data_IF_778984263507
#
_entry.id   IF_778984263507
#
_cell.length_a   1.000
_cell.length_b   1.000
_cell.length_c   1.000
_cell.angle_alpha   90.00
_cell.angle_beta   90.00
_cell.angle_gamma   90.00
#
_symmetry.space_group_name_H-M   'P 1'
#
loop_
_entity.id
_entity.type
_entity.pdbx_description
1 polymer ?
#
# COMPACT_ATOMS: atom_id res chain seq x y z
N UNK A 1 -3.66 -16.12 24.54
CA UNK A 1 -4.49 -16.21 23.44
C UNK A 1 -4.05 -16.31 22.02
N UNK A 2 -3.37 -17.68 21.49
CA UNK A 2 -3.12 -17.55 19.84
C UNK A 2 -4.08 -17.15 18.69
N UNK A 3 -3.91 -15.34 18.38
CA UNK A 3 -4.52 -15.13 17.32
C UNK A 3 -4.77 -16.38 16.33
N UNK A 4 -5.82 -16.54 15.64
CA UNK A 4 -6.19 -16.97 14.34
C UNK A 4 -6.27 -16.51 13.36
N UNK A 5 -5.19 -16.93 12.53
CA UNK A 5 -4.80 -16.84 11.09
C UNK A 5 -6.20 -16.36 9.85
N UNK A 6 -6.44 -14.89 9.65
CA UNK A 6 -7.47 -14.64 9.04
C UNK A 6 -7.47 -15.47 7.57
N UNK A 7 -8.57 -15.69 6.43
CA UNK A 7 -8.65 -15.58 5.47
C UNK A 7 -7.62 -15.29 4.40
N UNK A 8 -7.03 -13.81 4.74
CA UNK A 8 -6.03 -13.07 4.18
C UNK A 8 -4.82 -13.84 3.86
N UNK A 9 -4.45 -13.84 5.31
CA UNK A 9 -3.39 -14.34 5.59
C UNK A 9 -2.78 -15.88 5.54
N UNK A 10 -3.77 -16.77 5.77
CA UNK A 10 -3.80 -18.45 5.10
C UNK A 10 -4.00 -18.10 3.92
N UNK A 11 -4.39 -17.44 2.90
CA UNK A 11 -4.01 -17.19 1.38
C UNK A 11 -2.80 -16.86 0.73
N UNK A 12 -2.45 -15.73 2.23
CA UNK A 12 -1.14 -15.05 1.88
C UNK A 12 0.00 -16.04 2.15
N UNK A 13 -0.29 -16.85 3.33
CA UNK A 13 0.52 -18.13 3.26
C UNK A 13 0.71 -18.95 2.08
N UNK A 14 -0.34 -19.43 1.87
CA UNK A 14 -0.51 -19.91 1.02
C UNK A 14 -0.09 -20.27 -0.93
N UNK A 15 0.07 -18.69 -1.33
CA UNK A 15 0.74 -18.16 -2.01
C UNK A 15 1.88 -18.00 -2.81
N UNK A 16 2.65 -18.61 -1.25
CA UNK A 16 4.04 -18.91 -0.96
C UNK A 16 4.31 -19.90 -0.42
N UNK A 17 3.55 -20.86 -0.43
CA UNK A 17 3.66 -22.61 -0.09
C UNK A 17 4.37 -23.20 -0.88
N UNK A 18 5.59 -24.13 -0.49
CA UNK A 18 6.33 -24.99 -0.66
C UNK A 18 5.54 -26.52 -1.28
N UNK A 19 4.50 -26.89 -0.71
CA UNK A 19 3.74 -28.21 -0.57
C UNK A 19 2.14 -27.32 -1.46
N UNK A 20 1.82 -28.15 -2.45
CA UNK A 20 0.45 -27.83 -2.63
C UNK A 20 -0.39 -29.52 -2.59
N UNK A 21 0.34 -30.50 -1.77
CA UNK A 21 -0.62 -31.60 -1.42
C UNK A 21 -2.27 -30.98 -0.78
N UNK A 22 -2.80 -31.83 -1.53
CA UNK A 22 -4.26 -32.15 -1.03
C UNK A 22 -4.12 -33.28 -0.11
N UNK A 23 -4.86 -32.89 1.09
CA UNK A 23 -5.12 -34.51 1.99
C UNK A 23 -6.57 -34.62 2.55
N UNK A 24 -7.35 -35.79 2.19
CA UNK A 24 -8.30 -35.96 2.72
C UNK A 24 -8.71 -35.40 4.15
N UNK A 25 -9.50 -34.33 4.69
CA UNK A 25 -9.63 -34.33 5.84
C UNK A 25 -9.07 -33.18 6.72
N UNK A 26 -8.06 -32.43 5.77
CA UNK A 26 -7.08 -31.60 6.60
C UNK A 26 -7.37 -30.17 5.52
N UNK A 27 -7.53 -29.08 5.90
CA UNK A 27 -7.05 -28.18 5.11
C UNK A 27 -6.01 -27.17 4.98
N UNK A 28 -5.75 -27.72 4.15
CA UNK A 28 -3.93 -26.80 4.14
C UNK A 28 -3.82 -25.94 2.74
N UNK A 29 -2.67 -25.45 2.61
CA UNK A 29 -2.38 -24.13 1.83
C UNK A 29 -3.13 -24.28 -0.02
N UNK A 30 -3.25 -25.67 -0.38
CA UNK A 30 -3.46 -25.74 -1.85
C UNK A 30 -5.07 -25.46 -1.64
N UNK A 31 -6.15 -25.99 -0.41
CA UNK A 31 -7.71 -26.05 -0.23
C UNK A 31 -7.95 -24.03 -0.49
N UNK A 32 -6.78 -23.23 0.17
CA UNK A 32 -7.20 -22.41 -0.16
C UNK A 32 -6.86 -21.54 -1.15
N UNK A 33 -5.76 -21.65 -2.47
CA UNK A 33 -5.51 -21.53 -3.51
C UNK A 33 -6.80 -22.31 -4.59
N UNK A 34 -7.65 -23.48 -3.88
CA UNK A 34 -8.74 -23.81 -5.03
C UNK A 34 -9.60 -22.54 -4.68
N UNK A 35 -10.18 -22.85 -3.64
CA UNK A 35 -11.19 -22.09 -2.99
C UNK A 35 -11.08 -20.48 -3.69
N UNK A 36 -10.05 -19.83 -3.31
CA UNK A 36 -9.70 -18.63 -4.08
C UNK A 36 -9.65 -18.85 -5.51
N UNK A 37 -9.34 -19.90 -6.22
CA UNK A 37 -9.69 -19.81 -7.72
C UNK A 37 -11.48 -19.90 -8.19
N UNK A 38 -12.03 -20.29 -7.17
CA UNK A 38 -13.69 -20.83 -7.21
C UNK A 38 -14.11 -19.35 -6.63
N UNK A 39 -13.18 -18.20 -6.41
CA UNK A 39 -14.04 -16.91 -6.05
C UNK A 39 -14.66 -16.47 -7.42
N UNK A 40 -16.18 -16.00 -7.28
CA UNK A 40 -16.72 -14.98 -8.12
C UNK A 40 -16.08 -13.73 -8.02
N UNK A 41 -15.65 -13.25 -7.74
CA UNK A 41 -15.11 -11.96 -7.62
C UNK A 41 -13.37 -12.38 -7.70
N UNK A 42 -13.18 -12.09 -8.91
CA UNK A 42 -12.20 -12.44 -9.67
C UNK A 42 -11.33 -10.86 -9.26
N UNK A 43 -11.75 -9.66 -9.30
CA UNK A 43 -10.94 -8.55 -8.77
C UNK A 43 -10.62 -8.86 -7.68
N UNK A 44 -11.44 -8.66 -6.61
CA UNK A 44 -11.22 -8.97 -5.42
C UNK A 44 -9.85 -9.88 -5.05
N UNK A 45 -9.95 -11.30 -5.59
CA UNK A 45 -8.99 -12.29 -5.41
C UNK A 45 -7.51 -11.55 -6.28
N UNK A 46 -7.70 -10.94 -7.16
CA UNK A 46 -6.35 -10.42 -7.90
C UNK A 46 -5.92 -9.31 -6.99
N UNK A 47 -6.43 -8.49 -6.34
CA UNK A 47 -6.19 -7.34 -4.98
C UNK A 47 -5.59 -8.69 -3.69
N UNK A 48 -5.97 -9.11 -3.23
CA UNK A 48 -5.82 -10.54 -2.51
C UNK A 48 -4.10 -10.73 -2.57
N UNK A 49 -4.08 -11.09 -3.74
CA UNK A 49 -2.59 -11.47 -4.43
C UNK A 49 -1.73 -10.40 -4.37
N UNK A 50 -2.57 -9.35 -4.87
CA UNK A 50 -1.21 -7.68 -4.54
C UNK A 50 -0.77 -7.30 -3.52
N UNK A 51 -2.02 -7.38 -2.66
CA UNK A 51 -1.04 -7.39 -1.47
C UNK A 51 -0.44 -8.14 -0.25
N UNK A 52 -0.57 -9.00 -1.70
CA UNK A 52 0.63 -10.57 -0.62
C UNK A 52 1.81 -10.17 -1.19
N UNK A 53 1.57 -10.08 -2.72
CA UNK A 53 2.59 -9.80 -3.23
C UNK A 53 3.87 -8.22 -2.96
N UNK A 54 3.22 -7.28 -2.53
CA UNK A 54 3.29 -6.44 -1.88
C UNK A 54 3.92 -6.16 -0.63
N UNK A 55 3.52 -7.43 0.46
CA UNK A 55 4.17 -7.72 1.88
C UNK A 55 5.20 -8.57 1.67
N UNK A 56 5.32 -9.48 0.48
CA UNK A 56 6.53 -10.48 0.13
C UNK A 56 8.00 -9.71 -0.73
N UNK A 57 7.04 -8.31 -1.12
CA UNK A 57 8.48 -7.63 -1.76
C UNK A 57 9.07 -6.25 -0.55
N UNK A 58 8.54 -6.86 0.43
CA UNK A 58 9.67 -5.89 1.71
C UNK A 58 10.18 -7.10 2.49
N UNK A 59 9.73 -8.21 2.63
CA UNK A 59 10.47 -9.44 3.28
C UNK A 59 11.68 -10.10 2.29
N UNK A 60 11.79 -9.57 0.64
CA UNK A 60 12.93 -9.92 -0.07
C UNK A 60 13.55 -9.09 -0.05
N UNK A 61 14.07 -8.18 1.08
CA UNK A 61 14.60 -6.78 0.94
C UNK A 61 14.63 -5.94 -0.15
N UNK A 62 13.57 -5.85 -0.88
CA UNK A 62 13.28 -5.00 -1.36
C UNK A 62 12.64 -3.59 -0.49
N UNK A 63 12.86 -2.47 -0.58
CA UNK A 63 12.82 -1.55 0.83
C UNK A 63 11.71 -0.57 -0.11
N UNK A 64 10.85 -0.98 0.09
CA UNK A 64 9.55 -0.05 0.37
C UNK A 64 9.69 1.16 0.66
N UNK A 65 9.77 1.92 -0.69
CA UNK A 65 10.05 3.49 -0.46
C UNK A 65 9.01 4.14 0.60
N UNK A 66 9.80 5.42 1.40
CA UNK A 66 9.32 5.80 2.52
C UNK A 66 9.40 7.41 2.32
N UNK A 67 8.62 8.06 2.07
CA UNK A 67 8.35 9.82 1.89
C UNK A 67 9.55 10.02 2.59
N UNK A 68 10.04 11.05 2.17
CA UNK A 68 11.26 11.77 2.91
C UNK A 68 11.00 12.44 4.30
N UNK A 69 11.21 12.51 5.51
CA UNK A 69 11.42 13.26 6.68
C UNK A 69 11.73 14.71 6.51
N UNK A 70 11.06 15.51 7.18
CA UNK A 70 11.48 16.81 7.06
C UNK A 70 12.83 16.86 7.61
N UNK A 71 13.35 16.34 8.05
CA UNK A 71 14.76 15.81 8.78
C UNK A 71 15.67 15.41 7.67
N UNK A 72 15.21 14.70 6.89
CA UNK A 72 16.09 14.43 5.95
C UNK A 72 16.27 15.59 4.34
N UNK A 73 14.92 16.61 3.87
CA UNK A 73 14.57 17.37 3.43
C UNK A 73 15.53 18.11 3.78
N UNK A 74 15.82 18.90 5.08
CA UNK A 74 16.51 19.62 5.89
C UNK A 74 17.83 19.98 5.60
N UNK A 75 18.12 18.29 5.78
CA UNK A 75 19.66 17.54 6.08
C UNK A 75 20.03 18.27 4.17
N UNK A 76 19.55 17.37 3.28
CA UNK A 76 19.74 17.82 1.64
C UNK A 76 19.69 19.17 1.41
N UNK A 77 19.20 19.79 1.42
CA UNK A 77 18.97 21.42 1.81
C UNK A 77 20.11 21.77 2.25
N UNK A 78 20.90 21.43 3.29
CA UNK A 78 21.98 22.22 4.15
C UNK A 78 23.38 21.51 2.71
N UNK A 79 23.37 20.25 2.42
CA UNK A 79 24.18 19.55 1.93
C UNK A 79 24.41 20.44 0.23
N UNK A 80 23.13 20.57 -0.08
CA UNK A 80 23.11 21.23 -1.62
C UNK A 80 23.47 22.59 -1.48
N UNK A 81 23.65 23.85 -0.20
CA UNK A 81 23.76 25.10 0.11
C UNK A 81 24.96 24.78 0.28
N UNK A 82 26.11 24.18 0.78
CA UNK A 82 27.60 23.58 1.00
C UNK A 82 27.99 23.58 -0.50
N UNK A 83 27.21 22.70 -1.08
CA UNK A 83 28.14 22.42 -2.08
C UNK A 83 28.06 23.59 -3.73
N UNK A 84 26.95 24.44 -3.28
CA UNK A 84 26.75 26.05 -4.04
C UNK A 84 27.55 27.09 -3.62
N UNK A 85 28.34 26.54 -2.42
CA UNK A 85 28.82 27.77 -1.64
C UNK A 85 27.84 28.65 -1.00
N UNK A 86 26.67 28.77 -0.79
CA UNK A 86 26.04 29.46 -0.02
C UNK A 86 26.26 29.56 1.64
N UNK A 87 26.18 30.85 1.79
CA UNK A 87 26.10 31.45 3.31
C UNK A 87 24.81 30.86 4.04
N UNK A 88 23.59 30.58 3.59
CA UNK A 88 22.50 30.48 4.35
C UNK A 88 21.88 29.26 2.95
N UNK A 89 20.84 28.91 3.69
CA UNK A 89 19.41 27.65 2.83
C UNK A 89 18.89 28.57 2.39
N UNK A 90 18.65 28.88 1.23
CA UNK A 90 17.67 29.63 0.48
C UNK A 90 16.47 28.34 -0.01
N UNK A 91 15.68 29.35 0.15
CA UNK A 91 14.12 28.28 -0.59
C UNK A 91 14.31 27.55 -1.60
N UNK A 92 15.74 28.00 -2.88
CA UNK A 92 15.60 27.23 -4.12
C UNK A 92 16.90 25.85 -3.44
N UNK A 93 17.17 25.35 -2.71
CA UNK A 93 18.05 24.65 -2.13
C UNK A 93 17.16 23.70 -1.45
N UNK A 94 16.25 24.18 -1.10
CA UNK A 94 14.94 23.59 -0.16
C UNK A 94 13.57 22.61 -0.83
N UNK A 95 13.96 23.60 -1.90
CA UNK A 95 12.83 23.27 -3.47
C UNK A 95 13.49 21.79 -3.61
N UNK A 96 14.57 22.10 -4.22
CA UNK A 96 15.70 21.06 -4.91
C UNK A 96 15.72 20.05 -4.18
N UNK A 97 16.28 20.28 -2.95
CA UNK A 97 16.06 18.71 -1.72
C UNK A 97 14.77 18.37 -1.92
N UNK A 98 13.92 18.80 -1.81
CA UNK A 98 12.29 18.25 -1.90
C UNK A 98 12.53 17.21 -3.16
N UNK A 99 12.83 18.22 -4.22
CA UNK A 99 12.66 17.48 -5.64
C UNK A 99 13.09 15.92 -5.84
N UNK A 100 14.99 16.28 -5.63
CA UNK A 100 15.95 14.78 -5.53
C UNK A 100 15.45 13.92 -4.77
N UNK A 101 14.56 14.49 -3.33
CA UNK A 101 14.03 12.95 -2.67
C UNK A 101 12.41 12.71 -3.29
N UNK A 102 11.86 13.27 -4.11
CA UNK A 102 10.64 12.95 -4.32
C UNK A 102 11.25 12.05 -6.03
N UNK A 103 12.26 12.63 -6.60
CA UNK A 103 12.54 11.54 -7.79
C UNK A 103 13.08 10.46 -7.48
N UNK A 104 14.03 10.31 -6.40
CA UNK A 104 14.42 9.18 -5.37
C UNK A 104 13.66 8.14 -5.36
N UNK A 105 12.19 8.93 -4.46
CA UNK A 105 10.72 7.85 -4.00
C UNK A 105 10.80 7.50 -5.41
N UNK A 106 10.54 8.34 -6.45
CA UNK A 106 9.54 7.72 -7.92
C UNK A 106 10.40 6.45 -8.22
N UNK A 107 11.48 6.71 -8.59
CA UNK A 107 12.59 5.77 -8.52
C UNK A 107 12.28 4.50 -8.08
N UNK A 108 12.91 4.45 -6.94
CA UNK A 108 12.73 2.98 -5.71
C UNK A 108 10.91 2.61 -6.20
N UNK A 109 10.06 3.23 -6.01
CA UNK A 109 9.14 3.04 -6.26
C UNK A 109 8.70 1.93 -7.18
N UNK A 110 9.14 2.52 -8.45
CA UNK A 110 8.81 2.09 -9.60
C UNK A 110 9.56 0.42 -9.86
N UNK A 111 10.97 0.14 -9.20
CA UNK A 111 11.86 -1.12 -8.96
C UNK A 111 10.49 -2.03 -8.24
N UNK A 112 9.89 -1.22 -7.12
CA UNK A 112 9.25 -2.02 -5.62
C UNK A 112 7.96 -2.48 -7.13
N UNK A 113 7.49 -2.10 -7.38
CA UNK A 113 5.92 -2.21 -9.18
C UNK A 113 6.55 -2.70 -9.99
N UNK A 114 7.49 -3.06 -10.74
CA UNK A 114 8.00 -3.82 -11.26
C UNK A 114 7.96 -5.61 -10.68
N UNK A 115 7.79 -5.47 -9.39
CA UNK A 115 7.68 -7.06 -8.83
C UNK A 115 6.80 -7.22 -8.65
N UNK A 116 5.36 -6.20 -8.90
CA UNK A 116 4.19 -6.75 -8.67
C UNK A 116 3.60 -7.40 -9.75
N UNK A 117 3.12 -8.62 -9.84
CA UNK A 117 2.67 -9.81 -10.65
C UNK A 117 1.52 -9.17 -11.55
N UNK A 118 0.81 -8.88 -10.44
CA UNK A 118 -0.97 -8.41 -10.24
C UNK A 118 -1.37 -7.23 -10.77
N UNK A 119 -0.32 -5.77 -10.60
CA UNK A 119 -0.32 -4.39 -10.60
C UNK A 119 -0.48 -4.11 -12.31
N UNK A 120 -0.66 -5.19 -13.09
CA UNK A 120 -0.72 -4.30 -14.45
C UNK A 120 -2.57 -4.56 -14.50
N UNK A 121 -2.75 -5.84 -14.60
CA UNK A 121 -4.38 -6.04 -14.52
C UNK A 121 -5.27 -5.43 -13.29
N UNK A 122 -4.97 -5.09 -12.21
CA UNK A 122 -5.63 -4.16 -11.26
C UNK A 122 -5.60 -3.12 -11.77
N UNK A 123 -4.38 -2.39 -11.88
CA UNK A 123 -4.70 -0.73 -12.47
C UNK A 123 -5.34 -0.51 -13.61
N UNK A 124 -5.04 -1.98 -14.95
CA UNK A 124 -6.33 -1.88 -15.81
C UNK A 124 -7.57 -1.72 -15.07
N UNK A 125 -8.05 -2.76 -14.33
CA UNK A 125 -9.58 -2.72 -13.94
C UNK A 125 -10.12 -1.33 -13.29
N UNK A 126 -8.93 -1.02 -12.45
CA UNK A 126 -9.09 0.35 -11.86
C UNK A 126 -9.67 1.60 -13.03
N UNK A 127 -8.93 1.65 -13.53
CA UNK A 127 -8.68 2.65 -15.02
C UNK A 127 -9.95 2.28 -15.36
N UNK A 128 -10.44 1.36 -16.36
CA UNK A 128 -11.83 0.81 -16.44
C UNK A 128 -12.84 1.40 -15.50
N UNK A 129 -12.91 0.83 -14.04
CA UNK A 129 -13.94 1.35 -13.17
C UNK A 129 -13.85 2.93 -12.97
N UNK A 130 -12.87 3.61 -12.95
CA UNK A 130 -12.91 5.13 -12.68
C UNK A 130 -13.63 5.62 -13.97
N UNK A 131 -13.51 5.41 -15.25
CA UNK A 131 -13.89 5.78 -16.13
C UNK A 131 -15.44 5.45 -16.38
N UNK A 132 -15.76 4.32 -15.86
CA UNK A 132 -17.13 4.51 -15.65
C UNK A 132 -18.26 5.25 -14.91
N UNK A 133 -17.36 5.83 -13.92
CA UNK A 133 -17.60 6.22 -12.55
C UNK A 133 -17.43 8.50 -13.38
N UNK A 134 -17.05 8.16 -14.51
CA UNK A 134 -16.84 9.75 -15.10
C UNK A 134 -15.67 10.35 -14.47
N UNK A 135 -14.62 9.63 -13.90
CA UNK A 135 -13.51 10.39 -12.78
C UNK A 135 -12.87 10.65 -14.08
N UNK A 136 -12.40 12.04 -13.66
CA UNK A 136 -11.13 13.05 -14.50
C UNK A 136 -10.01 12.38 -13.93
N UNK A 137 -9.25 12.48 -15.17
CA UNK A 137 -7.62 11.98 -14.67
C UNK A 137 -7.44 10.50 -13.99
N UNK A 138 -8.68 9.48 -15.06
CA UNK A 138 -8.72 8.68 -14.67
C UNK A 138 -7.19 7.47 -14.10
N UNK A 139 -6.66 7.53 -15.61
CA UNK A 139 -4.72 7.01 -14.88
C UNK A 139 -4.47 7.72 -13.33
N UNK A 140 -4.03 8.97 -13.72
CA UNK A 140 -3.38 9.47 -12.05
C UNK A 140 -4.04 9.35 -11.04
N UNK A 141 -5.73 9.31 -10.88
CA UNK A 141 -6.33 9.14 -9.75
C UNK A 141 -6.38 7.45 -9.48
N UNK A 142 -6.18 6.73 -10.33
CA UNK A 142 -6.31 5.24 -10.00
C UNK A 142 -5.18 4.54 -9.84
N UNK A 143 -4.06 5.29 -10.16
CA UNK A 143 -3.10 4.88 -9.55
C UNK A 143 -2.47 5.31 -7.82
N UNK A 144 -2.93 6.49 -7.70
CA UNK A 144 -2.92 6.99 -6.40
C UNK A 144 -3.75 6.72 -5.73
N UNK A 145 -4.53 5.86 -6.08
CA UNK A 145 -5.62 5.14 -4.92
C UNK A 145 -4.81 3.77 -5.08
N UNK A 146 -4.58 3.35 -5.68
CA UNK A 146 -4.51 1.23 -5.68
C UNK A 146 -2.91 1.98 -4.69
N UNK A 147 -1.92 2.98 -4.97
CA UNK A 147 -0.68 3.14 -4.25
C UNK A 147 -1.36 3.07 -2.63
N UNK A 148 -2.10 4.00 -2.17
CA UNK A 148 -2.91 4.63 -0.99
C UNK A 148 -3.21 3.27 -0.42
N UNK A 149 -3.96 2.32 -1.34
CA UNK A 149 -4.90 1.05 -0.81
C UNK A 149 -3.27 0.09 -0.24
N UNK A 150 -2.50 0.17 -1.07
CA UNK A 150 -1.19 -0.69 -0.93
C UNK A 150 -0.36 -0.05 1.04
N UNK A 151 -0.42 1.08 0.37
CA UNK A 151 0.32 2.00 1.89
C UNK A 151 -0.58 3.01 2.27
N UNK A 152 -1.43 2.89 2.62
CA UNK A 152 -2.51 3.51 3.75
C UNK A 152 -1.43 4.44 4.96
N UNK A 153 -0.62 4.64 5.00
CA UNK A 153 -0.34 4.90 5.61
C UNK A 153 -0.07 6.91 5.83
N UNK A 154 -0.16 7.67 6.84
CA UNK A 154 0.03 8.99 6.65
C UNK A 154 2.00 9.38 6.70
N UNK A 155 1.72 10.36 5.26
CA UNK A 155 3.06 10.55 4.97
C UNK A 155 3.67 11.04 6.40
N UNK A 156 3.17 12.47 7.06
CA UNK A 156 3.70 13.12 8.03
C UNK A 156 3.98 12.55 9.26
N UNK A 157 2.94 11.56 9.29
CA UNK A 157 3.70 10.64 11.29
C UNK A 157 3.87 9.15 10.47
N UNK A 158 4.29 9.16 9.33
CA UNK A 158 4.70 7.59 8.97
C UNK A 158 3.64 6.50 9.61
N UNK A 159 2.43 6.60 9.96
CA UNK A 159 1.38 5.59 11.02
C UNK A 159 1.86 6.03 12.41
N UNK A 160 2.31 6.93 13.01
CA UNK A 160 2.35 6.68 14.20
C UNK A 160 1.73 7.66 15.18
N UNK A 161 0.47 8.04 14.42
CA UNK A 161 -0.70 8.62 14.24
C UNK A 161 -0.64 10.22 15.63
N UNK A 162 0.67 10.35 16.19
CA UNK A 162 1.15 11.77 17.33
C UNK A 162 2.27 12.36 16.46
N UNK A 163 2.02 13.35 16.57
CA UNK A 163 3.85 14.27 16.50
C UNK A 163 4.84 13.55 17.05
N UNK A 164 5.63 13.97 16.10
CA UNK A 164 7.26 13.64 16.94
C UNK A 164 7.24 15.19 17.60
N UNK A 165 7.93 14.85 18.75
CA UNK A 165 8.45 15.91 19.59
C UNK A 165 9.55 16.35 19.19
N UNK A 166 9.83 17.93 19.33
CA UNK A 166 10.66 18.35 18.79
C UNK A 166 12.50 18.03 19.57
N UNK A 167 12.47 17.98 20.73
CA UNK A 167 13.49 17.54 21.56
C UNK A 167 14.19 16.19 22.00
N UNK A 168 13.79 15.41 22.15
CA UNK A 168 13.64 13.62 22.04
C UNK A 168 12.46 12.56 21.11
N UNK A 169 13.32 11.61 20.78
CA UNK A 169 12.76 10.82 19.85
C UNK A 169 11.56 9.94 20.27
N UNK A 170 10.58 10.64 21.09
CA UNK A 170 9.33 10.05 21.98
C UNK A 170 8.42 10.66 21.10
N UNK A 171 7.94 9.74 20.93
CA UNK A 171 6.27 10.22 20.46
C UNK A 171 5.58 11.35 21.41
N UNK A 172 5.14 12.76 20.56
CA UNK A 172 4.17 13.29 21.80
C UNK A 172 2.71 12.61 22.24
N UNK A 173 2.01 13.59 23.05
CA UNK A 173 0.56 13.22 23.15
C UNK A 173 -0.14 13.69 22.34
N UNK A 174 0.38 14.78 21.31
CA UNK A 174 -0.48 15.45 20.70
C UNK A 174 -0.73 15.04 19.12
N UNK A 175 -2.22 14.62 19.12
CA UNK A 175 -2.57 13.85 17.51
C UNK A 175 -1.73 14.86 16.56
N UNK A 176 -1.55 14.19 15.36
CA UNK A 176 -0.71 13.87 13.88
C UNK A 176 -1.97 15.41 13.23
N UNK A 177 -1.40 16.64 12.95
CA UNK A 177 -2.72 17.26 12.51
C UNK A 177 -2.91 17.13 11.16
N UNK A 178 -2.11 15.99 10.48
CA UNK A 178 -1.98 15.74 8.82
C UNK A 178 -3.15 14.60 8.37
N UNK A 179 -3.37 13.62 9.63
CA UNK A 179 -4.37 12.92 9.57
C UNK A 179 -5.05 12.74 10.61
N UNK A 180 -5.24 13.55 11.91
CA UNK A 180 -6.24 13.70 12.78
C UNK A 180 -6.35 12.71 14.20
N UNK A 181 -5.04 11.96 13.97
CA UNK A 181 -4.78 10.95 14.63
C UNK A 181 -4.74 9.63 13.77
N UNK A 182 -5.20 9.46 12.90
CA UNK A 182 -5.46 8.11 12.44
C UNK A 182 -4.56 7.54 11.79
N UNK A 183 -3.21 7.98 11.83
CA UNK A 183 -2.36 7.43 11.02
C UNK A 183 -2.30 6.77 9.57
N UNK A 184 -3.60 7.40 9.26
CA UNK A 184 -3.95 7.52 7.38
C UNK A 184 -3.67 7.92 7.02
N UNK A 185 -3.13 8.54 5.35
CA UNK A 185 -3.01 9.65 4.79
C UNK A 185 -4.82 9.71 4.09
N UNK A 186 -4.50 10.89 3.54
CA UNK A 186 -5.33 11.20 2.90
C UNK A 186 -6.20 10.60 1.74
N UNK A 187 -7.15 10.06 1.27
CA UNK A 187 -7.38 9.54 0.19
C UNK A 187 -7.24 10.54 -1.32
N UNK A 188 -6.56 10.15 -2.15
CA UNK A 188 -6.29 10.88 -3.41
C UNK A 188 -7.47 10.78 -4.32
N UNK A 189 -8.04 11.63 -5.12
CA UNK A 189 -8.82 11.78 -5.66
C UNK A 189 -10.03 11.73 -5.30
N UNK A 190 -10.43 12.62 -4.17
CA UNK A 190 -11.49 13.14 -4.06
C UNK A 190 -12.85 12.11 -3.63
N UNK A 191 -13.97 12.59 -3.99
CA UNK A 191 -14.72 11.22 -4.00
C UNK A 191 -14.91 10.28 -5.16
N UNK A 192 -14.38 10.32 -5.66
CA UNK A 192 -13.93 9.48 -6.76
C UNK A 192 -12.97 8.52 -6.01
N UNK A 193 -12.51 9.35 -5.81
CA UNK A 193 -10.79 7.85 -5.06
C UNK A 193 -11.27 7.34 -4.10
N UNK A 194 -12.09 7.85 -3.17
CA UNK A 194 -13.09 7.15 -2.31
C UNK A 194 -14.24 6.00 -2.43
N UNK A 195 -14.94 6.57 -3.62
CA UNK A 195 -15.60 5.71 -4.16
C UNK A 195 -14.57 4.09 -4.61
N UNK A 196 -13.59 4.11 -5.78
CA UNK A 196 -13.03 3.37 -6.04
C UNK A 196 -11.94 2.55 -5.03
N UNK A 197 -11.67 3.29 -3.39
CA UNK A 197 -11.33 2.58 -2.20
C UNK A 197 -12.19 1.86 -1.66
N UNK A 198 -13.66 2.21 -1.59
CA UNK A 198 -14.93 1.05 -1.33
C UNK A 198 -15.03 0.43 -1.90
N UNK A 199 -14.83 0.52 -3.04
CA UNK A 199 -15.02 -0.89 -4.58
C UNK A 199 -14.21 -1.79 -4.22
N UNK A 200 -12.80 -0.81 -4.20
CA UNK A 200 -11.73 -2.63 -3.57
C UNK A 200 -11.91 -3.01 -2.49
N UNK A 201 -12.24 -2.84 -1.70
CA UNK A 201 -12.62 -3.47 -0.28
C UNK A 201 -13.63 -3.96 -0.15
N UNK A 202 -14.98 -3.60 -0.82
CA UNK A 202 -16.28 -4.33 -1.20
C UNK A 202 -15.57 -5.83 -2.55
N UNK A 203 -14.88 -5.45 -2.84
CA UNK A 203 -14.19 -6.68 -4.06
C UNK A 203 -13.25 -7.74 -3.33
N UNK A 204 -12.61 -7.23 -2.50
CA UNK A 204 -11.82 -7.79 -1.50
C UNK A 204 -12.56 -9.01 -0.06
N UNK A 205 -13.67 -8.29 0.19
CA UNK A 205 -14.15 -8.32 1.30
C UNK A 205 -15.32 -9.76 0.65
N UNK A 206 -15.81 -9.45 -0.63
CA UNK A 206 -16.69 -10.87 -1.16
C UNK A 206 -15.58 -11.91 -2.15
N UNK A 207 -14.39 -11.60 -2.14
CA UNK A 207 -13.55 -12.88 -2.79
C UNK A 207 -13.17 -13.25 -1.28
N UNK A 208 -12.80 -12.71 0.09
CA UNK A 208 -12.93 -13.40 1.28
C UNK A 208 -14.02 -14.19 1.62
N UNK A 209 -14.87 -13.98 1.95
CA UNK A 209 -16.62 -14.33 1.92
C UNK A 209 -16.45 -15.71 1.08
N UNK A 210 -16.12 -15.58 0.09
CA UNK A 210 -16.15 -16.27 -1.08
C UNK A 210 -14.96 -17.96 -0.93
N UNK A 211 -14.16 -17.46 -0.43
CA UNK A 211 -13.09 -18.77 -0.11
C UNK A 211 -13.53 -19.10 1.10
N UNK A 212 -13.76 -18.58 2.13
CA UNK A 212 -14.30 -19.23 3.71
C UNK A 212 -16.28 -19.96 3.47
N UNK A 213 -16.32 -19.65 2.59
CA UNK A 213 -17.94 -20.16 2.06
C UNK A 213 -17.93 -21.46 1.88
N UNK A 214 -16.86 -21.57 0.37
CA UNK A 214 -16.20 -22.75 0.08
C UNK A 214 -15.53 -24.03 0.83
N UNK A 215 -14.45 -23.34 1.87
CA UNK A 215 -13.74 -24.07 2.85
C UNK A 215 -15.01 -24.66 3.65
N UNK A 216 -15.43 -24.16 4.26
CA UNK A 216 -16.49 -24.43 5.33
C UNK A 216 -18.19 -25.80 4.49
N UNK A 217 -17.34 -25.90 3.37
CA UNK A 217 -18.52 -26.85 2.62
C UNK A 217 -20.02 -26.34 2.67
N UNK A 218 -20.35 -25.69 3.01
CA UNK A 218 -21.40 -25.05 2.32
C UNK A 218 -20.93 -24.77 1.04
N UNK A 219 -21.72 -24.97 0.16
CA UNK A 219 -21.61 -24.30 -1.48
C UNK A 219 -22.96 -24.87 -1.97
#
# INVERSE_FOLDING_TARGET
MTDTPTTQERYASATQSSSLRVEAGLQGDADYLIAAGWSKSRFGAALMRLHSEWDAAARRGCQIPRQATRKQIAQLARDIATAKQSKQVEKEHSDAARKRLEDGFVAELKETMRMLKMLPEVRLHLQLTAALDECPETESVSCAVLLHWLKPVCGACSGRKFQLSPRAGELSSVACRSCGGSGHGKVPGGEHGRKLLTYMEDCVGRARQGIRYRLNGRA
#
